data_IF_147256970219
#
_entry.id   IF_147256970219
#
_cell.length_a   1.000
_cell.length_b   1.000
_cell.length_c   1.000
_cell.angle_alpha   90.00
_cell.angle_beta   90.00
_cell.angle_gamma   90.00
#
_symmetry.space_group_name_H-M   'P 1'
#
loop_
_entity.id
_entity.type
_entity.pdbx_description
1 polymer ?
#
# COMPACT_ATOMS: atom_id res chain seq x y z
N UNK A 1 -17.09 -26.31 14.85
CA UNK A 1 -15.92 -25.67 14.18
C UNK A 1 -16.10 -24.14 13.63
N UNK A 2 -15.47 -23.35 14.42
CA UNK A 2 -15.50 -21.45 14.36
C UNK A 2 -13.86 -21.81 12.98
N UNK A 3 -14.44 -21.27 11.63
CA UNK A 3 -13.94 -21.03 11.10
C UNK A 3 -13.42 -19.48 11.10
N UNK A 4 -11.73 -19.12 11.44
CA UNK A 4 -11.04 -18.25 11.68
C UNK A 4 -11.00 -17.77 10.82
N UNK A 5 -11.91 -16.40 10.35
CA UNK A 5 -11.53 -15.35 9.89
C UNK A 5 -9.74 -15.02 9.17
N UNK A 6 -9.80 -15.22 7.83
CA UNK A 6 -8.07 -14.91 7.80
C UNK A 6 -8.00 -13.24 8.08
N UNK A 7 -6.99 -12.55 8.64
CA UNK A 7 -6.48 -11.36 8.50
C UNK A 7 -6.84 -10.77 6.85
N UNK A 8 -7.25 -9.38 6.74
CA UNK A 8 -7.11 -8.56 5.06
C UNK A 8 -6.40 -8.17 5.40
N UNK A 9 -5.10 -7.67 4.89
CA UNK A 9 -4.42 -6.37 4.14
C UNK A 9 -4.68 -6.05 3.06
N UNK A 10 -4.30 -4.73 3.11
CA UNK A 10 -4.58 -3.42 1.93
C UNK A 10 -2.60 -3.14 1.86
N UNK A 11 -2.26 -3.19 0.88
CA UNK A 11 -0.80 -3.20 0.82
C UNK A 11 -1.32 -1.61 -0.76
N UNK A 12 -1.07 -0.60 -0.33
CA UNK A 12 -0.89 0.26 -1.38
C UNK A 12 0.80 0.69 -1.48
N UNK A 13 1.19 0.69 -2.65
CA UNK A 13 2.58 0.90 -2.97
C UNK A 13 2.93 0.96 -4.67
N UNK A 14 3.72 1.99 -4.99
CA UNK A 14 4.39 2.38 -6.26
C UNK A 14 5.48 1.78 -6.45
N UNK A 15 5.92 0.74 -5.57
CA UNK A 15 7.31 -0.10 -5.63
C UNK A 15 7.00 -1.39 -5.78
N UNK A 16 6.66 -2.08 -6.85
CA UNK A 16 6.43 -3.52 -7.21
C UNK A 16 7.47 -4.03 -8.68
N UNK A 17 7.70 -5.31 -8.79
CA UNK A 17 8.13 -5.49 -10.46
C UNK A 17 6.93 -4.94 -11.13
N UNK A 18 7.68 -5.32 -12.44
CA UNK A 18 9.09 -5.31 -13.12
C UNK A 18 9.57 -3.75 -12.82
N UNK A 19 9.43 -2.90 -11.95
CA UNK A 19 10.20 -1.94 -11.26
C UNK A 19 11.31 -2.83 -10.60
N UNK A 20 12.65 -2.03 -11.19
CA UNK A 20 13.86 -2.94 -10.17
C UNK A 20 14.50 -1.51 -9.58
N UNK A 21 14.40 -2.62 -8.05
CA UNK A 21 15.53 -1.65 -7.30
C UNK A 21 14.83 -2.72 -5.93
N UNK A 22 15.62 -1.86 -4.60
CA UNK A 22 15.84 -3.06 -2.99
C UNK A 22 14.23 -2.32 -2.65
N UNK A 23 13.54 -1.49 -3.00
CA UNK A 23 11.90 -0.93 -2.39
C UNK A 23 11.13 -2.01 -3.65
N UNK A 24 11.13 -2.29 -4.58
CA UNK A 24 10.36 -2.84 -5.34
C UNK A 24 10.49 -4.80 -4.67
N UNK A 25 11.44 -4.98 -4.91
CA UNK A 25 11.76 -6.48 -4.04
C UNK A 25 11.63 -6.58 -2.78
N UNK A 26 11.56 -5.63 -1.63
CA UNK A 26 11.14 -5.96 -0.59
C UNK A 26 9.69 -5.65 -0.46
N UNK A 27 9.10 -4.90 -1.05
CA UNK A 27 7.97 -4.85 -0.79
C UNK A 27 7.03 -5.83 -1.81
N UNK A 28 7.66 -6.70 -2.97
CA UNK A 28 6.79 -8.28 -2.99
C UNK A 28 7.10 -9.02 -2.48
N UNK A 29 8.38 -9.30 -1.83
CA UNK A 29 8.35 -10.29 -0.29
C UNK A 29 8.05 -10.15 0.87
N UNK A 30 7.67 -9.13 0.80
CA UNK A 30 6.73 -8.94 2.34
C UNK A 30 5.07 -9.11 1.75
N UNK A 31 4.46 -8.83 0.77
CA UNK A 31 3.24 -9.01 0.42
C UNK A 31 3.62 -11.02 0.21
N UNK A 32 4.23 -11.71 -0.13
CA UNK A 32 4.21 -12.63 -0.28
C UNK A 32 4.38 -13.43 1.07
N UNK A 33 5.35 -12.95 2.09
CA UNK A 33 5.40 -13.39 3.38
C UNK A 33 3.85 -13.22 3.82
N UNK A 34 3.17 -12.20 3.65
CA UNK A 34 2.14 -11.83 4.26
C UNK A 34 1.27 -12.84 4.17
N UNK A 35 0.71 -12.98 2.76
CA UNK A 35 -0.07 -14.05 1.89
C UNK A 35 -0.25 -15.45 2.56
N UNK A 36 0.58 -15.62 3.24
CA UNK A 36 0.99 -17.17 3.82
C UNK A 36 0.24 -17.21 4.96
N UNK A 37 -0.52 -15.85 5.74
CA UNK A 37 -0.93 -15.69 6.89
C UNK A 37 -2.10 -14.86 6.95
N UNK A 38 -2.10 -14.10 5.48
CA UNK A 38 -3.26 -13.52 5.39
C UNK A 38 -3.96 -13.38 4.24
N UNK A 39 -5.00 -12.75 3.91
CA UNK A 39 -5.44 -12.54 2.88
C UNK A 39 -5.13 -10.77 2.21
N UNK A 40 -4.31 -10.96 1.20
CA UNK A 40 -3.71 -9.87 0.59
C UNK A 40 -4.13 -9.03 -0.67
N UNK A 41 -4.50 -8.16 -0.49
CA UNK A 41 -4.84 -7.40 -1.99
C UNK A 41 -3.88 -6.40 -2.11
N UNK A 42 -3.55 -5.79 -3.01
CA UNK A 42 -2.64 -4.49 -3.61
C UNK A 42 -2.83 -3.97 -4.24
N UNK A 43 -3.00 -2.75 -4.30
CA UNK A 43 -2.92 -1.30 -5.27
C UNK A 43 -1.66 -0.95 -5.25
N UNK A 44 -1.38 -1.34 -7.01
CA UNK A 44 0.38 -1.18 -7.34
C UNK A 44 0.91 -0.17 -8.48
N UNK A 45 1.62 -0.39 -9.21
CA UNK A 45 1.26 0.46 -10.54
C UNK A 45 0.88 -0.67 -11.51
N UNK A 46 1.39 -0.17 -12.89
CA UNK A 46 0.73 -0.67 -14.17
C UNK A 46 1.67 -1.82 -14.57
N UNK A 47 1.13 -3.29 -14.53
CA UNK A 47 2.40 -3.90 -15.12
C UNK A 47 3.12 -4.92 -13.88
N UNK A 48 1.91 -4.64 -12.77
CA UNK A 48 2.96 -5.66 -11.62
C UNK A 48 1.92 -6.81 -11.65
N UNK A 49 0.68 -6.51 -11.76
CA UNK A 49 0.02 -7.78 -11.79
C UNK A 49 0.44 -9.32 -12.59
N UNK A 50 1.13 -9.07 -13.45
CA UNK A 50 1.93 -10.21 -14.19
C UNK A 50 2.63 -10.97 -12.94
N UNK A 51 3.38 -10.18 -12.37
CA UNK A 51 4.69 -10.68 -11.64
C UNK A 51 4.16 -10.84 -10.07
N UNK A 52 2.93 -10.57 -9.48
CA UNK A 52 2.44 -10.89 -8.59
C UNK A 52 2.56 -11.81 -7.58
N UNK A 53 2.62 -12.27 -6.42
CA UNK A 53 2.48 -13.54 -5.59
C UNK A 53 1.49 -14.07 -6.01
N UNK A 54 1.53 -15.45 -6.36
CA UNK A 54 0.37 -16.27 -6.88
C UNK A 54 -1.28 -16.10 -5.32
N UNK A 55 -1.14 -15.74 -4.51
CA UNK A 55 -2.45 -15.88 -4.01
C UNK A 55 -2.74 -14.30 -3.40
N UNK A 56 -1.91 -12.74 -4.56
CA UNK A 56 -2.22 -11.71 -3.98
C UNK A 56 -3.65 -11.41 -4.94
N UNK A 57 -4.46 -10.73 -4.71
CA UNK A 57 -5.10 -10.36 -5.51
C UNK A 57 -4.52 -8.37 -6.05
N UNK A 58 -4.61 -8.00 -6.84
CA UNK A 58 -3.71 -7.17 -7.98
C UNK A 58 -5.10 -6.16 -8.52
N UNK A 59 -4.71 -4.46 -8.10
CA UNK A 59 -5.29 -3.51 -8.67
C UNK A 59 -4.05 -2.65 -9.38
N UNK A 60 -4.32 -2.24 -10.61
CA UNK A 60 -3.34 -1.83 -10.97
C UNK A 60 -3.67 -0.14 -11.49
N UNK A 61 -2.35 0.55 -11.15
CA UNK A 61 -2.79 2.20 -11.63
C UNK A 61 -1.42 2.79 -12.53
N UNK A 62 -1.88 3.49 -13.47
CA UNK A 62 -0.98 4.16 -14.04
C UNK A 62 -0.06 4.73 -13.24
N UNK A 63 1.40 4.38 -13.45
CA UNK A 63 2.37 5.16 -12.99
C UNK A 63 3.04 6.75 -12.77
N UNK A 64 2.39 7.35 -14.34
CA UNK A 64 2.99 8.61 -14.33
C UNK A 64 1.62 9.00 -15.09
N UNK A 65 1.72 10.50 -14.81
CA UNK A 65 2.60 11.43 -13.88
C UNK A 65 2.12 10.64 -12.30
N UNK A 66 3.09 11.18 -11.03
CA UNK A 66 2.81 10.99 -10.14
C UNK A 66 1.73 11.23 -9.21
N UNK A 67 1.55 12.28 -9.48
CA UNK A 67 0.05 12.99 -9.48
C UNK A 67 -1.15 12.01 -9.24
N UNK A 68 -0.95 11.10 -11.27
CA UNK A 68 -2.31 10.84 -11.36
C UNK A 68 -2.03 9.54 -10.55
N UNK A 69 -1.36 8.80 -10.47
CA UNK A 69 -1.14 7.49 -9.55
C UNK A 69 -1.64 7.50 -8.26
N UNK A 70 -0.88 9.04 -7.51
CA UNK A 70 -1.61 9.35 -6.27
C UNK A 70 -2.87 9.24 -6.40
N UNK A 71 -4.08 10.06 -7.12
CA UNK A 71 -4.93 10.03 -6.78
C UNK A 71 -5.67 9.18 -7.08
N UNK A 72 -5.96 8.40 -8.33
CA UNK A 72 -6.59 6.98 -8.72
C UNK A 72 -6.27 6.04 -7.69
N UNK A 73 -4.61 5.69 -6.87
CA UNK A 73 -4.56 4.92 -5.69
C UNK A 73 -5.23 5.02 -4.56
N UNK A 74 -5.88 6.09 -4.18
CA UNK A 74 -6.12 7.30 -3.67
C UNK A 74 -7.53 6.60 -3.40
N UNK A 75 -8.28 6.85 -4.71
CA UNK A 75 -9.51 6.29 -4.87
C UNK A 75 -10.11 4.84 -5.58
N UNK A 76 -8.92 4.44 -5.80
CA UNK A 76 -9.36 3.10 -5.28
C UNK A 76 -9.38 2.35 -3.86
N UNK A 77 -8.05 2.75 -3.75
CA UNK A 77 -7.62 2.47 -2.08
C UNK A 77 -9.36 2.90 -1.19
N UNK A 78 -9.82 4.03 -1.29
CA UNK A 78 -11.21 3.93 -0.97
C UNK A 78 -12.60 2.93 -1.34
N UNK A 79 -12.51 2.80 -2.24
CA UNK A 79 -13.44 1.74 -2.76
C UNK A 79 -12.92 0.45 -2.22
N UNK A 80 -12.32 -0.08 -2.03
CA UNK A 80 -11.62 -1.25 -1.58
C UNK A 80 -11.57 -1.58 -0.28
N UNK A 81 -11.88 -0.42 0.33
CA UNK A 81 -11.89 -0.14 2.35
C UNK A 81 -13.03 -0.21 2.37
N UNK A 82 -13.92 0.62 1.41
CA UNK A 82 -15.87 0.38 1.76
C UNK A 82 -15.99 -1.12 1.35
N UNK A 83 -15.50 -1.74 0.24
CA UNK A 83 -16.37 -3.00 -0.05
C UNK A 83 -15.50 -4.59 0.85
N UNK A 84 -14.24 -4.18 0.52
CA UNK A 84 -13.62 -5.49 1.00
C UNK A 84 -13.42 -5.62 2.46
N UNK A 85 -13.01 -4.01 3.31
CA UNK A 85 -13.00 -3.51 4.39
C UNK A 85 -11.93 -4.45 5.75
N UNK A 86 -10.69 -3.85 4.77
CA UNK A 86 -9.60 -4.72 5.32
C UNK A 86 -9.44 -3.88 7.00
N UNK A 87 -8.57 -5.51 7.18
CA UNK A 87 -7.86 -5.34 8.91
C UNK A 87 -7.15 -4.15 9.12
N UNK A 88 -6.16 -4.28 8.30
CA UNK A 88 -5.50 -3.25 8.21
C UNK A 88 -4.75 -2.74 6.69
N UNK A 89 -4.50 -1.69 6.57
CA UNK A 89 -4.16 -0.97 5.69
C UNK A 89 -2.59 -0.32 5.74
N UNK A 90 -1.52 -0.98 4.57
CA UNK A 90 -0.36 -1.10 4.87
C UNK A 90 0.27 -0.17 3.74
N UNK A 91 0.91 0.93 3.83
CA UNK A 91 1.73 1.95 2.79
C UNK A 91 3.32 1.05 2.71
N UNK A 92 3.49 0.51 1.31
CA UNK A 92 4.80 0.23 0.83
C UNK A 92 5.94 1.12 1.37
N UNK A 93 5.79 2.38 1.34
CA UNK A 93 6.39 3.69 1.69
C UNK A 93 5.54 4.60 2.04
N UNK A 94 6.51 5.57 2.46
CA UNK A 94 6.01 6.87 3.06
C UNK A 94 5.48 7.66 2.37
N UNK A 95 5.16 7.49 0.82
CA UNK A 95 4.74 7.98 -0.54
C UNK A 95 3.12 7.93 -0.10
N UNK A 96 3.03 6.49 0.25
CA UNK A 96 1.98 5.83 0.07
C UNK A 96 0.96 6.02 1.11
N UNK A 97 1.73 6.68 2.29
CA UNK A 97 1.33 6.79 3.98
C UNK A 97 0.24 7.28 3.71
N UNK A 98 -0.27 9.01 3.36
CA UNK A 98 -1.62 9.61 3.39
C UNK A 98 -2.37 8.41 2.58
N UNK A 99 -2.22 7.84 1.71
CA UNK A 99 -3.58 6.78 0.75
C UNK A 99 -3.81 6.12 1.82
N UNK A 100 -2.74 5.12 2.55
CA UNK A 100 -3.30 4.31 3.81
C UNK A 100 -3.58 4.26 4.89
N UNK A 101 -3.32 5.65 5.18
CA UNK A 101 -4.06 6.49 6.32
C UNK A 101 -5.42 6.43 5.93
N UNK A 102 -6.19 7.28 4.65
CA UNK A 102 -7.01 7.81 4.61
C UNK A 102 -8.01 6.55 4.54
N UNK A 103 -7.74 5.27 3.50
CA UNK A 103 -8.59 4.30 3.58
C UNK A 103 -8.54 3.62 5.06
N UNK A 104 -7.85 3.79 6.14
CA UNK A 104 -8.06 3.05 6.70
C UNK A 104 -8.93 3.61 7.93
N UNK A 105 -9.11 5.06 7.71
CA UNK A 105 -10.03 5.94 8.83
C UNK A 105 -11.58 5.50 8.01
N UNK A 106 -11.21 5.11 6.57
CA UNK A 106 -12.63 5.14 5.67
C UNK A 106 -13.12 3.37 6.49
N UNK A 107 -12.71 2.78 6.55
CA UNK A 107 -12.88 1.59 7.12
C UNK A 107 -12.75 1.18 8.91
N UNK A 108 -12.30 2.04 9.75
CA UNK A 108 -11.90 1.36 10.86
C UNK A 108 -10.77 0.76 10.93
N UNK A 109 -9.98 0.20 9.72
CA UNK A 109 -8.49 -0.29 9.51
C UNK A 109 -7.83 0.45 10.38
N UNK A 110 -6.72 -0.55 11.05
CA UNK A 110 -5.15 -0.08 11.57
C UNK A 110 -4.56 0.28 10.00
N UNK A 111 -3.59 1.63 10.57
CA UNK A 111 -2.80 1.95 9.21
C UNK A 111 -1.70 2.14 9.76
N UNK A 112 -0.51 1.26 8.92
CA UNK A 112 0.94 0.84 8.81
C UNK A 112 1.48 1.71 7.79
N UNK A 113 2.93 1.72 7.86
CA UNK A 113 3.55 2.48 6.92
C UNK A 113 4.73 1.76 7.24
N UNK A 114 5.62 1.09 5.91
CA UNK A 114 6.40 0.63 6.05
C UNK A 114 7.58 2.14 5.62
N UNK A 115 8.22 2.35 6.40
CA UNK A 115 9.39 3.62 6.47
C UNK A 115 10.53 3.22 6.06
N UNK A 116 11.28 3.61 4.50
CA UNK A 116 12.46 3.58 4.20
C UNK A 116 13.15 4.68 5.17
N UNK A 117 14.78 4.90 4.96
CA UNK A 117 15.12 6.30 5.37
C UNK A 117 15.05 6.96 4.69
N UNK A 118 15.40 6.83 3.79
CA UNK A 118 15.23 8.00 2.92
C UNK A 118 13.90 8.63 2.24
N UNK A 119 12.54 7.93 3.05
CA UNK A 119 11.07 8.88 2.93
C UNK A 119 11.43 9.65 3.90
N UNK A 120 11.52 9.48 5.57
CA UNK A 120 11.83 10.40 6.52
C UNK A 120 12.67 11.39 6.27
N UNK A 121 14.15 11.30 5.62
CA UNK A 121 15.16 12.01 5.38
C UNK A 121 14.69 13.20 4.36
N UNK A 122 14.27 13.17 3.28
CA UNK A 122 13.84 14.00 2.41
C UNK A 122 13.54 15.29 3.00
N UNK A 123 14.45 16.41 2.76
CA UNK A 123 14.18 17.85 3.08
C UNK A 123 12.97 18.61 1.83
N UNK A 124 12.61 17.66 1.21
CA UNK A 124 11.67 18.64 0.32
C UNK A 124 9.87 19.43 1.29
N UNK A 125 9.99 20.37 1.31
CA UNK A 125 8.91 21.25 2.37
C UNK A 125 7.90 20.73 1.94
N UNK A 126 7.16 20.57 1.25
CA UNK A 126 5.82 20.29 0.75
C UNK A 126 5.89 18.83 1.19
N UNK A 127 7.04 17.85 1.24
CA UNK A 127 6.94 16.43 1.20
C UNK A 127 6.31 16.17 3.26
N UNK A 128 7.46 16.89 3.81
CA UNK A 128 7.45 17.04 4.95
C UNK A 128 5.79 17.97 5.80
N UNK A 129 5.63 18.88 5.36
CA UNK A 129 4.33 19.05 5.55
C UNK A 129 2.99 18.52 5.40
N UNK A 130 3.15 17.43 4.56
CA UNK A 130 2.11 16.48 4.26
C UNK A 130 2.15 15.12 4.37
N UNK A 131 3.67 15.00 3.93
CA UNK A 131 3.16 13.72 4.24
C UNK A 131 4.00 13.12 5.79
N UNK A 132 4.23 13.35 6.46
CA UNK A 132 5.41 13.29 8.21
C UNK A 132 4.39 13.86 9.06
N UNK A 133 3.52 14.15 8.82
CA UNK A 133 2.37 14.14 9.49
C UNK A 133 1.55 12.79 9.67
N UNK A 134 1.22 12.09 8.19
CA UNK A 134 0.22 11.41 8.01
C UNK A 134 1.27 10.07 8.58
N UNK A 135 2.72 10.16 8.41
CA UNK A 135 3.59 8.78 8.69
C UNK A 135 3.41 8.85 10.36
N UNK A 136 3.35 9.80 11.23
CA UNK A 136 3.51 9.94 12.72
C UNK A 136 2.41 9.19 12.92
N UNK A 137 0.69 9.47 12.41
CA UNK A 137 -0.06 9.25 12.70
C UNK A 137 -0.61 7.63 12.83
N UNK A 138 0.42 7.03 12.44
CA UNK A 138 -0.08 5.50 11.96
C UNK A 138 0.56 4.39 12.45
#
# INVERSE_FOLDING_TARGET
MVELQRTRILLITRNLPPLVGGMERLNWHMADELAKAAEVRIIGPQGSAVMAPATVAMQEVPLKPLWNFLLRAAWKAQQVAKRWRPHVVLAGSGLTAPLAWLAARACGARAVAYVHGLDVAVKHPLYRALWLPAIRRM
#
